data_IF_270897087044
#
_entry.id   IF_270897087044
#
_cell.length_a   1.000
_cell.length_b   1.000
_cell.length_c   1.000
_cell.angle_alpha   90.00
_cell.angle_beta   90.00
_cell.angle_gamma   90.00
#
_symmetry.space_group_name_H-M   'P 1'
#
loop_
_entity.id
_entity.type
_entity.pdbx_description
1 polymer ?
#
# COMPACT_ATOMS: atom_id res chain seq x y z
N UNK A 1 8.14 -5.91 13.19
CA UNK A 1 8.25 -6.21 12.28
C UNK A 1 8.94 -7.97 11.09
N UNK A 2 8.44 -9.12 11.97
CA UNK A 2 9.41 -9.78 11.27
C UNK A 2 9.31 -10.25 9.64
N UNK A 3 8.85 -9.71 9.20
CA UNK A 3 8.19 -9.76 7.58
C UNK A 3 8.71 -9.18 7.42
N UNK A 4 9.61 -8.14 7.04
CA UNK A 4 9.70 -6.85 6.43
C UNK A 4 9.05 -5.81 5.28
N UNK A 5 7.42 -6.28 5.62
CA UNK A 5 6.47 -5.80 5.21
C UNK A 5 7.06 -4.09 5.66
N UNK A 6 7.09 -3.78 6.74
CA UNK A 6 7.52 -2.04 7.17
C UNK A 6 7.64 -0.99 6.16
N UNK A 7 8.57 -2.00 4.90
CA UNK A 7 9.25 -1.24 3.90
C UNK A 7 9.11 -1.98 2.73
N UNK A 8 8.20 -2.85 2.74
CA UNK A 8 7.36 -3.10 1.70
C UNK A 8 9.02 -4.27 0.98
N UNK A 9 9.67 -4.85 1.30
CA UNK A 9 10.64 -5.90 1.19
C UNK A 9 10.15 -6.81 1.23
N UNK A 10 9.20 -7.40 1.50
CA UNK A 10 9.00 -8.56 2.12
C UNK A 10 8.89 -9.61 0.82
N UNK A 11 8.49 -9.14 -0.45
CA UNK A 11 8.58 -9.84 -1.65
C UNK A 11 8.37 -8.96 -3.06
N UNK A 12 9.33 -9.73 -4.01
CA UNK A 12 9.31 -8.33 -5.29
C UNK A 12 8.26 -7.79 -5.21
N UNK A 13 8.11 -6.55 -6.08
CA UNK A 13 7.02 -5.83 -6.10
C UNK A 13 6.12 -6.05 -7.32
N UNK A 14 6.52 -7.05 -8.04
CA UNK A 14 5.77 -7.53 -9.06
C UNK A 14 4.82 -9.17 -8.67
N UNK A 15 5.02 -8.97 -7.12
CA UNK A 15 4.94 -10.14 -6.28
C UNK A 15 3.88 -9.89 -5.31
N UNK A 16 3.80 -8.71 -5.01
CA UNK A 16 2.82 -8.10 -3.89
C UNK A 16 1.44 -7.58 -4.54
N UNK A 17 0.62 -8.53 -3.64
CA UNK A 17 -0.74 -8.73 -3.64
C UNK A 17 -1.20 -8.03 -2.51
N UNK A 18 -1.01 -7.23 -1.62
CA UNK A 18 -1.66 -6.56 -0.95
C UNK A 18 -0.72 -5.67 -0.05
N UNK A 19 -1.44 -4.06 -0.22
CA UNK A 19 -0.28 -2.74 0.49
C UNK A 19 -0.73 -3.28 2.04
N UNK A 20 0.90 -3.28 2.51
CA UNK A 20 1.25 -4.14 4.24
C UNK A 20 2.40 -2.74 4.56
N UNK A 21 2.77 -2.60 5.54
CA UNK A 21 3.58 -1.53 6.29
C UNK A 21 3.42 -0.23 6.40
N UNK A 22 4.08 0.25 6.36
CA UNK A 22 4.19 2.02 6.36
C UNK A 22 3.83 2.48 5.32
N UNK A 23 2.52 3.44 5.75
CA UNK A 23 1.68 3.90 4.43
C UNK A 23 2.32 4.62 3.76
N UNK A 24 3.04 5.83 4.32
CA UNK A 24 3.95 6.58 2.82
C UNK A 24 4.64 5.71 2.04
N UNK A 25 5.54 5.22 3.00
CA UNK A 25 6.80 4.66 2.24
C UNK A 25 5.83 3.26 0.71
N UNK A 26 4.81 2.90 1.23
CA UNK A 26 4.29 1.95 0.05
C UNK A 26 4.16 2.90 -1.20
N UNK A 27 2.89 4.17 -0.68
CA UNK A 27 2.61 5.09 -1.52
C UNK A 27 3.52 5.70 -2.48
N UNK A 28 4.52 6.04 -1.81
CA UNK A 28 5.87 6.60 -2.89
C UNK A 28 6.36 5.48 -3.94
N UNK A 29 6.67 4.24 -3.01
CA UNK A 29 6.85 3.00 -4.02
C UNK A 29 5.92 2.62 -5.00
N UNK A 30 4.80 3.19 -4.69
CA UNK A 30 3.68 2.37 -5.60
C UNK A 30 3.68 3.63 -7.01
N UNK A 31 3.65 4.86 -6.88
CA UNK A 31 4.02 6.20 -7.61
C UNK A 31 4.96 5.67 -8.71
N UNK A 32 6.52 5.41 -7.91
CA UNK A 32 7.47 5.54 -8.92
C UNK A 32 7.25 4.19 -9.53
N UNK A 33 6.56 2.94 -9.19
CA UNK A 33 6.12 2.09 -10.26
C UNK A 33 5.52 2.18 -11.19
N UNK A 34 4.65 3.28 -11.00
CA UNK A 34 3.44 3.84 -11.77
C UNK A 34 4.02 4.69 -12.91
N UNK A 35 5.33 5.07 -12.71
CA UNK A 35 5.78 6.16 -13.25
C UNK A 35 6.39 5.08 -14.62
N UNK A 36 7.74 4.17 -13.86
CA UNK A 36 8.42 3.25 -14.55
C UNK A 36 7.45 2.30 -15.53
N UNK A 37 6.50 1.91 -14.81
CA UNK A 37 4.94 1.05 -16.05
C UNK A 37 4.84 2.05 -16.87
N UNK A 38 4.71 3.26 -16.89
CA UNK A 38 3.92 3.80 -18.05
C UNK A 38 4.77 4.25 -19.23
N UNK A 39 6.32 4.85 -18.39
CA UNK A 39 7.12 5.06 -19.32
C UNK A 39 8.05 4.54 -20.13
N UNK A 40 8.08 2.93 -19.86
CA UNK A 40 8.63 2.12 -20.26
C UNK A 40 7.67 0.81 -20.97
N UNK A 41 6.40 1.16 -20.88
CA UNK A 41 5.30 0.08 -21.01
C UNK A 41 5.27 -1.19 -20.48
N UNK A 42 5.87 -1.16 -19.31
CA UNK A 42 5.70 -2.22 -18.60
C UNK A 42 4.64 -3.24 -17.73
N UNK A 43 3.78 -4.18 -18.36
CA UNK A 43 2.84 -4.42 -18.65
C UNK A 43 2.62 -4.97 -16.81
N UNK A 44 3.90 -6.10 -16.22
CA UNK A 44 4.24 -6.43 -15.83
C UNK A 44 4.06 -6.04 -14.31
N UNK A 45 4.61 -4.55 -14.42
CA UNK A 45 4.51 -3.60 -13.24
C UNK A 45 2.89 -2.75 -13.25
N UNK A 46 2.12 -2.47 -14.19
CA UNK A 46 0.95 -2.22 -14.08
C UNK A 46 0.14 -3.57 -13.67
N UNK A 47 -0.08 -4.69 -13.95
CA UNK A 47 -0.52 -5.98 -13.36
C UNK A 47 -0.55 -6.28 -11.68
N UNK A 48 0.56 -5.66 -11.02
CA UNK A 48 0.95 -5.42 -10.12
C UNK A 48 0.33 -4.53 -9.36
N UNK A 49 0.33 -3.45 -9.76
CA UNK A 49 -0.27 -1.67 -9.55
C UNK A 49 -1.59 -2.34 -9.08
N UNK A 50 -2.69 -2.80 -10.51
CA UNK A 50 -3.79 -2.83 -10.41
C UNK A 50 -4.39 -3.87 -9.31
N UNK A 51 -3.86 -5.14 -8.88
CA UNK A 51 -4.11 -5.59 -7.68
C UNK A 51 -3.89 -4.48 -6.55
N UNK A 52 -2.61 -4.29 -6.35
CA UNK A 52 -2.25 -3.18 -4.87
C UNK A 52 -3.30 -2.06 -5.11
N UNK A 53 -3.93 -1.58 -6.16
CA UNK A 53 -5.15 -0.17 -6.00
C UNK A 53 -6.17 -0.78 -5.86
N UNK A 54 -6.27 -2.23 -5.85
CA UNK A 54 -7.95 -2.80 -5.97
C UNK A 54 -7.95 -3.22 -4.32
N UNK A 55 -7.13 -3.70 -4.03
CA UNK A 55 -6.87 -4.25 -2.24
C UNK A 55 -6.86 -2.95 -1.54
N UNK A 56 -5.98 -1.41 -1.91
CA UNK A 56 -5.58 -0.76 -1.27
C UNK A 56 -7.89 0.07 -1.11
N UNK A 57 -8.54 0.22 -2.26
CA UNK A 57 -9.32 1.40 -2.07
C UNK A 57 -10.78 0.01 -2.00
N UNK A 58 -10.27 -0.88 -1.90
CA UNK A 58 -11.95 -1.64 -1.50
C UNK A 58 -11.59 -1.97 0.52
N UNK A 59 -10.76 -1.98 0.76
CA UNK A 59 -10.68 -2.54 2.41
C UNK A 59 -9.70 -1.71 2.95
N UNK A 60 -8.60 -0.41 2.71
CA UNK A 60 -8.14 -0.06 3.18
C UNK A 60 -7.84 1.59 3.11
N UNK A 61 -9.01 2.04 3.00
CA UNK A 61 -9.37 3.61 2.59
C UNK A 61 -9.84 4.03 3.58
N UNK A 62 -9.75 5.32 3.95
CA UNK A 62 -10.99 6.02 4.60
C UNK A 62 -11.87 6.71 4.06
N UNK A 63 -12.89 6.79 4.58
CA UNK A 63 -13.77 7.54 3.21
C UNK A 63 -13.12 9.33 2.65
N UNK A 64 -12.63 9.46 3.86
CA UNK A 64 -11.95 10.92 3.38
C UNK A 64 -10.28 11.20 2.77
N UNK A 65 -10.14 9.68 2.15
CA UNK A 65 -8.85 9.42 1.44
C UNK A 65 -7.55 9.09 2.18
N UNK A 66 -7.43 8.98 3.73
CA UNK A 66 -6.47 8.82 4.16
C UNK A 66 -6.51 7.71 4.73
N UNK A 67 -4.72 7.18 4.70
CA UNK A 67 -4.32 6.14 4.67
C UNK A 67 -3.89 5.82 6.22
N UNK A 68 -3.09 3.99 6.63
CA UNK A 68 -2.76 3.82 7.86
C UNK A 68 -3.49 4.20 9.04
N UNK A 69 -4.46 2.98 9.58
CA UNK A 69 -5.60 2.93 10.81
C UNK A 69 -4.14 3.01 11.90
N UNK A 70 -3.28 2.65 12.21
CA UNK A 70 -1.96 3.05 13.14
C UNK A 70 -0.66 3.74 13.48
N UNK A 71 -1.08 4.30 14.71
CA UNK A 71 0.11 5.32 14.65
C UNK A 71 1.34 4.26 15.09
N UNK A 72 0.97 3.35 15.54
CA UNK A 72 2.66 2.53 15.73
C UNK A 72 3.30 1.51 14.47
N UNK A 73 2.63 1.84 13.21
CA UNK A 73 3.56 1.45 11.84
C UNK A 73 3.47 2.53 11.06
N UNK A 74 2.24 3.58 11.50
CA UNK A 74 1.90 4.71 10.37
C UNK A 74 1.73 3.59 9.28
N UNK A 75 0.60 3.28 9.63
CA UNK A 75 1.01 2.48 8.09
C UNK A 75 -0.72 1.15 7.93
N UNK A 76 -0.48 0.75 7.36
CA UNK A 76 -1.62 -0.54 7.06
C UNK A 76 -1.57 -2.05 8.08
N UNK A 77 -2.60 -2.43 8.96
CA UNK A 77 -2.57 -3.40 9.82
C UNK A 77 -3.55 -5.01 8.87
N UNK A 78 -4.76 -4.72 9.09
CA UNK A 78 -5.47 -5.96 8.20
C UNK A 78 -6.36 -5.17 7.21
N UNK A 79 -7.05 -6.27 6.36
CA UNK A 79 -8.25 -5.74 5.63
C UNK A 79 -9.75 -5.20 6.94
N UNK A 80 -10.23 -4.11 6.41
CA UNK A 80 -11.17 -3.79 6.53
C UNK A 80 -10.70 -2.94 8.25
N UNK A 81 -9.68 -3.01 8.82
CA UNK A 81 -9.74 -1.98 10.14
C UNK A 81 -9.20 -0.94 10.00
N UNK A 82 -10.40 -0.06 9.69
CA UNK A 82 -10.34 1.42 9.47
C UNK A 82 -11.06 1.97 10.73
N UNK A 83 -10.18 2.39 12.11
CA UNK A 83 -11.06 2.56 13.51
C UNK A 83 -11.14 4.33 13.08
N UNK A 84 -12.26 4.77 13.58
CA UNK A 84 -12.62 6.38 13.28
C UNK A 84 -11.15 7.32 14.21
N UNK A 85 -11.06 6.77 15.59
CA UNK A 85 -10.97 7.48 16.27
C UNK A 85 -9.34 7.31 16.63
N UNK A 86 -9.21 6.45 16.42
CA UNK A 86 -7.33 6.28 16.69
C UNK A 86 -6.79 6.07 15.35
N UNK A 87 -7.40 6.67 14.19
CA UNK A 87 -6.83 6.69 12.84
C UNK A 87 -5.49 7.77 13.16
N UNK A 88 -4.15 6.74 12.40
CA UNK A 88 -3.56 7.68 11.95
C UNK A 88 -3.56 8.88 10.92
N UNK A 89 -4.07 8.05 10.01
CA UNK A 89 -4.55 8.60 8.43
C UNK A 89 -3.94 10.20 8.24
N UNK A 90 -2.44 9.36 7.45
CA UNK A 90 -1.34 10.19 7.20
C UNK A 90 -1.50 10.07 5.66
#
# INVERSE_FOLDING_TARGET
>A
FKTYEYNQSHKPVREQDKVVGHAVRAMYLYSGMADIATEYGDDTLRVALDRLWDDLMTKSLYVTGGLGPSAHNEGFTSDYDLPNETAYAE
#
